data_IF_447280779081
#
_entry.id   IF_447280779081
#
_cell.length_a   1.000
_cell.length_b   1.000
_cell.length_c   1.000
_cell.angle_alpha   90.00
_cell.angle_beta   90.00
_cell.angle_gamma   90.00
#
_symmetry.space_group_name_H-M   'P 1'
#
loop_
_entity.id
_entity.type
_entity.pdbx_description
1 polymer ?
#
# COMPACT_ATOMS: atom_id res chain seq x y z
N UNK A 1 -11.47 -20.86 -33.04
CA UNK A 1 -11.32 -20.43 -32.23
C UNK A 1 -9.15 -20.26 -32.14
N UNK A 2 -8.73 -21.15 -32.76
CA UNK A 2 -7.12 -20.57 -32.76
C UNK A 2 -6.86 -20.18 -33.52
N UNK A 3 -7.61 -19.64 -34.39
CA UNK A 3 -7.27 -18.26 -35.63
C UNK A 3 -7.66 -17.37 -34.86
N UNK A 4 -8.79 -17.20 -33.66
CA UNK A 4 -9.32 -15.95 -33.34
C UNK A 4 -7.77 -15.93 -31.96
N UNK A 5 -7.20 -16.58 -31.71
CA UNK A 5 -6.75 -16.56 -30.61
C UNK A 5 -5.19 -15.91 -31.18
N UNK A 6 -4.65 -16.10 -32.29
CA UNK A 6 -3.47 -15.81 -33.23
C UNK A 6 -3.60 -14.15 -33.74
N UNK A 7 -5.16 -14.01 -34.02
CA UNK A 7 -5.36 -12.38 -34.41
C UNK A 7 -4.83 -11.33 -33.30
N UNK A 8 -5.42 -12.34 -32.01
CA UNK A 8 -5.62 -11.34 -30.48
C UNK A 8 -3.76 -11.26 -30.39
N UNK A 9 -2.75 -12.39 -30.97
CA UNK A 9 -1.72 -12.12 -30.33
C UNK A 9 -0.94 -11.23 -31.66
N UNK A 10 -1.85 -10.89 -32.48
CA UNK A 10 -0.21 -10.49 -33.84
C UNK A 10 -1.08 -8.73 -33.26
N UNK A 11 -1.95 -8.51 -33.15
CA UNK A 11 -2.69 -7.40 -32.79
C UNK A 11 -1.91 -6.76 -31.54
N UNK A 12 -1.86 -7.84 -30.26
CA UNK A 12 -0.73 -7.05 -29.18
C UNK A 12 0.93 -7.01 -29.40
N UNK A 13 1.09 -7.74 -30.50
CA UNK A 13 2.88 -7.55 -30.70
C UNK A 13 2.72 -6.07 -31.59
N UNK A 14 2.00 -6.17 -32.63
CA UNK A 14 1.73 -4.99 -33.40
C UNK A 14 1.74 -3.73 -32.18
N UNK A 15 1.30 -3.26 -31.48
CA UNK A 15 0.59 -2.36 -30.22
C UNK A 15 1.71 -2.12 -29.45
N UNK A 16 2.39 -3.60 -29.68
CA UNK A 16 3.61 -3.24 -28.14
C UNK A 16 5.32 -3.00 -29.43
N UNK A 17 4.69 -2.45 -30.29
CA UNK A 17 5.76 -2.05 -31.67
C UNK A 17 5.39 -0.95 -31.99
N UNK A 18 4.58 -0.66 -32.40
CA UNK A 18 3.56 0.75 -32.12
C UNK A 18 4.31 1.68 -31.43
N UNK A 19 3.30 0.95 -29.76
CA UNK A 19 3.89 1.76 -29.20
C UNK A 19 5.34 2.23 -28.65
N UNK A 20 5.86 1.82 -29.18
CA UNK A 20 7.48 2.39 -28.37
C UNK A 20 8.12 3.53 -29.19
N UNK A 21 7.42 3.97 -30.71
CA UNK A 21 7.93 5.29 -31.71
C UNK A 21 6.69 6.08 -30.76
N UNK A 22 6.15 5.88 -30.27
CA UNK A 22 5.21 7.17 -29.89
C UNK A 22 5.68 8.19 -29.00
N UNK A 23 5.66 9.28 -29.60
CA UNK A 23 5.95 10.61 -28.36
C UNK A 23 5.65 10.20 -26.63
N UNK A 24 6.28 10.72 -25.95
CA UNK A 24 6.20 10.20 -24.44
C UNK A 24 4.60 10.70 -23.90
N UNK A 25 4.34 11.34 -24.65
CA UNK A 25 2.62 12.24 -24.32
C UNK A 25 1.96 11.23 -24.60
N UNK A 26 2.06 10.64 -25.70
CA UNK A 26 0.98 9.54 -26.18
C UNK A 26 1.38 8.39 -25.82
N UNK A 27 2.37 8.07 -25.25
CA UNK A 27 2.42 6.76 -24.40
C UNK A 27 1.83 6.67 -23.35
N UNK A 28 1.84 8.03 -22.30
CA UNK A 28 0.92 7.78 -20.74
C UNK A 28 -0.62 7.95 -21.56
N UNK A 29 -0.98 8.33 -22.29
CA UNK A 29 -2.83 8.40 -22.82
C UNK A 29 -2.66 7.03 -23.24
N UNK A 30 -2.09 6.02 -23.90
CA UNK A 30 -2.55 4.83 -24.11
C UNK A 30 -2.42 4.03 -22.97
N UNK A 31 -0.86 3.93 -22.34
CA UNK A 31 -1.29 3.00 -20.97
C UNK A 31 -2.39 3.67 -19.49
N UNK A 32 -3.15 4.83 -20.33
CA UNK A 32 -4.26 4.97 -19.39
C UNK A 32 -5.55 4.30 -19.71
N UNK A 33 -5.50 3.55 -20.44
CA UNK A 33 -6.74 2.75 -21.43
C UNK A 33 -6.60 1.51 -21.16
N UNK A 34 -5.57 0.37 -21.28
CA UNK A 34 -4.77 -0.32 -21.24
C UNK A 34 -4.35 -0.96 -19.95
N UNK A 35 -4.56 -1.66 -19.02
CA UNK A 35 -4.04 -1.73 -17.60
C UNK A 35 -3.36 -3.18 -18.13
N UNK A 36 -1.72 -2.89 -17.68
CA UNK A 36 -0.67 -3.33 -17.62
C UNK A 36 -0.68 -5.37 -17.29
N UNK A 37 -2.05 -5.56 -16.39
CA UNK A 37 -2.34 -7.11 -16.30
C UNK A 37 -2.95 -7.41 -17.43
N UNK A 38 -3.77 -6.80 -18.30
CA UNK A 38 -4.09 -7.60 -19.87
C UNK A 38 -3.45 -7.56 -20.41
N UNK A 39 -1.71 -6.95 -21.04
CA UNK A 39 -0.90 -7.36 -21.59
C UNK A 39 -0.04 -7.69 -21.22
N UNK A 40 -0.03 -9.00 -19.96
CA UNK A 40 1.18 -10.04 -19.86
C UNK A 40 0.26 -10.88 -18.93
N UNK A 41 0.06 -12.03 -19.78
CA UNK A 41 -0.42 -13.34 -18.82
C UNK A 41 0.82 -13.94 -18.01
N UNK A 42 1.86 -12.97 -17.70
CA UNK A 42 2.56 -13.20 -16.52
C UNK A 42 1.52 -13.55 -14.90
N UNK A 43 1.53 -14.93 -14.49
CA UNK A 43 0.98 -14.96 -13.16
C UNK A 43 1.32 -13.91 -12.30
N UNK A 44 0.71 -13.44 -12.01
CA UNK A 44 0.44 -12.53 -10.52
C UNK A 44 1.77 -12.99 -9.36
N UNK A 45 2.61 -12.41 -9.97
CA UNK A 45 3.79 -12.75 -8.32
C UNK A 45 3.21 -12.60 -7.17
N UNK A 46 2.26 -13.57 -6.35
CA UNK A 46 1.94 -13.82 -5.02
C UNK A 46 2.64 -13.23 -4.30
N UNK A 47 2.75 -12.69 -3.76
CA UNK A 47 2.93 -12.29 -2.04
C UNK A 47 2.48 -13.20 -0.80
N UNK A 48 3.40 -13.89 -0.38
CA UNK A 48 3.13 -14.97 0.61
C UNK A 48 3.07 -13.83 1.59
N UNK A 49 3.23 -12.95 2.02
CA UNK A 49 3.73 -11.78 2.46
C UNK A 49 2.89 -10.48 2.43
N UNK A 50 2.60 -10.06 3.44
CA UNK A 50 2.62 -10.84 5.26
C UNK A 50 1.70 -11.83 5.01
N UNK A 51 2.54 -12.69 5.37
CA UNK A 51 1.95 -13.89 6.15
C UNK A 51 0.77 -13.78 7.24
N UNK A 52 0.79 -14.76 8.31
CA UNK A 52 -0.11 -14.64 9.55
C UNK A 52 0.76 -13.35 9.92
N UNK A 53 0.64 -12.67 11.08
CA UNK A 53 0.96 -11.33 12.17
C UNK A 53 2.32 -12.26 11.87
N UNK A 54 3.46 -11.17 11.67
CA UNK A 54 4.42 -11.60 12.02
C UNK A 54 4.99 -12.08 13.73
N UNK A 55 5.47 -13.14 14.20
CA UNK A 55 5.28 -12.93 15.64
C UNK A 55 6.55 -12.34 16.33
N UNK A 56 5.48 -12.31 17.09
CA UNK A 56 6.69 -10.79 17.65
C UNK A 56 7.50 -10.73 18.21
N UNK A 57 8.46 -9.97 16.95
CA UNK A 57 9.68 -9.92 17.02
C UNK A 57 10.32 -10.17 18.58
N UNK A 58 11.07 -11.07 19.17
CA UNK A 58 11.53 -10.83 20.40
C UNK A 58 12.95 -11.24 19.91
N UNK A 59 13.27 -9.64 20.54
CA UNK A 59 13.24 -8.93 21.81
C UNK A 59 12.25 -8.13 21.11
N UNK A 60 11.11 -7.34 22.22
CA UNK A 60 10.29 -6.32 21.81
C UNK A 60 10.90 -5.23 21.85
N UNK A 61 10.35 -4.55 20.76
CA UNK A 61 11.13 -2.63 20.91
C UNK A 61 11.35 -2.45 22.04
N UNK A 62 12.21 -1.65 22.07
CA UNK A 62 12.78 -0.85 23.45
C UNK A 62 12.77 0.84 22.82
N UNK A 63 12.84 1.29 21.86
CA UNK A 63 12.61 2.86 21.65
C UNK A 63 11.53 3.51 22.32
N UNK A 64 12.08 5.24 22.17
CA UNK A 64 10.82 5.67 22.71
C UNK A 64 9.33 5.71 21.65
N UNK A 65 8.59 5.36 21.76
CA UNK A 65 7.16 5.33 21.58
C UNK A 65 7.27 6.80 20.48
N UNK A 66 6.99 6.93 19.24
CA UNK A 66 7.09 7.92 18.51
C UNK A 66 5.18 7.75 17.92
N UNK A 67 4.48 9.29 18.23
CA UNK A 67 3.31 9.02 17.89
C UNK A 67 2.95 9.75 16.30
N UNK A 68 2.13 9.24 15.48
CA UNK A 68 1.85 9.77 14.38
C UNK A 68 1.03 10.51 14.08
N UNK A 69 1.10 11.74 13.74
CA UNK A 69 0.24 12.92 13.41
C UNK A 69 -0.69 12.96 12.13
N UNK A 70 -2.17 12.96 13.21
CA UNK A 70 -3.50 12.87 11.47
C UNK A 70 -2.72 13.76 10.77
N UNK A 71 -2.98 13.60 9.16
CA UNK A 71 -3.07 14.37 7.98
C UNK A 71 -4.44 15.16 7.29
N UNK A 72 -4.66 16.04 7.39
CA UNK A 72 -5.82 16.87 6.33
C UNK A 72 -5.30 16.80 5.17
N UNK A 73 -5.18 15.49 4.83
CA UNK A 73 -5.29 15.50 2.95
C UNK A 73 -6.37 15.66 2.35
N UNK A 74 -6.24 16.46 1.24
CA UNK A 74 -7.70 16.75 0.69
C UNK A 74 -8.06 15.44 -0.29
N UNK A 75 -7.15 14.38 -0.25
CA UNK A 75 -7.63 13.24 -0.98
C UNK A 75 -9.04 12.69 -0.45
N UNK A 76 -9.41 12.12 -0.97
CA UNK A 76 -11.20 11.32 -0.62
C UNK A 76 -10.43 9.72 0.35
N UNK A 77 -10.95 10.21 1.12
CA UNK A 77 -11.30 9.32 1.92
C UNK A 77 -11.89 7.94 1.79
N UNK A 78 -11.91 6.92 2.18
CA UNK A 78 -12.90 5.31 1.75
C UNK A 78 -13.28 5.64 3.37
N UNK A 79 -14.75 4.99 2.78
CA UNK A 79 -15.72 4.87 4.06
C UNK A 79 -16.72 3.55 3.68
N UNK A 80 -15.85 2.83 3.52
CA UNK A 80 -16.24 1.11 3.63
C UNK A 80 -15.28 0.36 4.31
N UNK A 81 -15.59 -0.85 5.01
CA UNK A 81 -14.54 -1.26 5.47
C UNK A 81 -13.83 -2.46 4.52
N UNK A 82 -13.16 -3.65 5.04
CA UNK A 82 -12.36 -4.03 4.28
C UNK A 82 -13.79 -5.58 3.40
N UNK A 83 -14.47 -5.48 3.99
CA UNK A 83 -15.77 -6.33 3.14
C UNK A 83 -16.57 -5.70 2.19
N UNK A 84 -16.13 -4.51 2.38
CA UNK A 84 -16.95 -3.26 1.47
C UNK A 84 -18.57 -2.83 2.48
N UNK A 85 -18.66 -3.11 3.37
CA UNK A 85 -19.65 -2.88 4.59
C UNK A 85 -19.60 -0.88 4.03
N UNK A 86 -20.87 -0.48 3.92
CA UNK A 86 -20.33 1.12 4.20
C UNK A 86 -20.85 1.44 5.47
N UNK A 87 -20.40 2.93 5.76
CA UNK A 87 -20.34 3.48 7.39
C UNK A 87 -21.49 4.39 7.35
N UNK A 88 -22.39 4.11 8.11
CA UNK A 88 -23.52 4.99 8.13
C UNK A 88 -23.08 6.00 7.96
N UNK A 89 -24.18 7.10 7.95
CA UNK A 89 -23.78 8.74 7.74
C UNK A 89 -23.28 9.54 8.83
N UNK A 90 -24.15 8.82 9.74
CA UNK A 90 -23.60 9.69 11.10
C UNK A 90 -22.26 9.21 12.14
N UNK A 91 -21.93 7.69 11.67
CA UNK A 91 -20.15 7.81 11.63
C UNK A 91 -19.44 8.54 10.82
N UNK A 92 -19.52 8.89 9.65
CA UNK A 92 -18.83 9.68 8.26
C UNK A 92 -18.79 10.59 8.87
N UNK A 93 -19.91 11.25 9.86
CA UNK A 93 -20.04 12.98 9.90
C UNK A 93 -19.40 13.17 11.30
N UNK A 94 -19.45 11.99 12.50
CA UNK A 94 -18.83 12.01 13.59
C UNK A 94 -17.31 11.57 13.53
N UNK A 95 -16.85 10.96 12.89
CA UNK A 95 -15.48 10.50 12.75
C UNK A 95 -14.13 11.79 12.34
N UNK A 96 -13.47 10.87 13.08
CA UNK A 96 -11.63 12.24 12.75
C UNK A 96 -11.16 11.43 13.31
N UNK A 97 -10.02 11.64 12.18
CA UNK A 97 -8.45 11.22 12.68
C UNK A 97 -7.61 11.67 13.87
N UNK A 98 -8.42 12.38 14.32
CA UNK A 98 -8.17 13.87 15.55
C UNK A 98 -8.08 12.90 16.39
N UNK A 99 -9.19 12.18 16.75
CA UNK A 99 -9.51 11.46 18.06
C UNK A 99 -8.43 9.97 17.91
N UNK A 100 -8.22 9.65 17.08
CA UNK A 100 -7.23 8.51 16.89
C UNK A 100 -5.92 8.59 17.36
N UNK A 101 -5.35 7.51 18.21
CA UNK A 101 -3.87 7.44 18.48
C UNK A 101 -3.14 6.61 18.09
N UNK A 102 -2.32 6.43 17.18
CA UNK A 102 -1.30 6.00 16.38
C UNK A 102 -0.01 6.06 17.39
N UNK A 103 0.45 4.83 17.81
CA UNK A 103 1.77 5.24 18.03
C UNK A 103 3.22 4.00 17.86
N UNK A 104 4.29 3.95 17.50
CA UNK A 104 5.05 3.48 17.37
C UNK A 104 6.43 3.25 17.85
N UNK A 105 6.93 1.68 18.23
CA UNK A 105 8.35 1.44 18.66
C UNK A 105 9.34 1.20 17.88
N UNK A 106 10.31 1.67 17.35
CA UNK A 106 11.52 1.35 16.73
C UNK A 106 12.27 0.24 17.13
N UNK A 107 12.56 -0.72 16.70
CA UNK A 107 13.94 -1.47 17.37
C UNK A 107 15.18 -0.35 17.04
N UNK A 108 15.72 -0.80 18.14
CA UNK A 108 17.33 0.13 18.37
C UNK A 108 17.88 -0.22 17.93
N UNK A 109 19.17 0.76 17.51
CA UNK A 109 20.50 -0.27 16.98
C UNK A 109 20.34 0.10 15.73
N UNK A 110 21.82 -0.80 15.42
CA UNK A 110 22.39 -0.97 14.27
C UNK A 110 21.36 -1.83 13.70
N UNK A 111 20.08 -1.86 12.86
CA UNK A 111 19.30 -2.60 11.74
C UNK A 111 19.63 -3.12 10.39
N UNK A 112 19.45 -4.37 9.82
CA UNK A 112 19.64 -4.38 8.54
C UNK A 112 18.71 -3.98 7.82
N UNK A 113 17.21 -3.80 8.66
CA UNK A 113 15.70 -3.10 8.19
C UNK A 113 15.17 -1.93 9.36
N UNK A 114 14.29 -1.22 8.51
CA UNK A 114 13.39 -0.74 9.56
C UNK A 114 12.40 -1.64 9.78
N UNK A 115 12.64 -2.08 11.30
CA UNK A 115 11.34 -2.56 11.70
C UNK A 115 10.93 -1.89 13.46
N UNK A 116 9.67 -2.44 13.53
CA UNK A 116 9.21 -2.22 15.23
C UNK A 116 7.65 -2.95 15.58
N UNK A 117 6.94 -2.12 16.03
CA UNK A 117 5.54 -2.41 16.75
C UNK A 117 4.57 -1.21 16.73
N UNK A 118 4.09 -1.26 15.79
CA UNK A 118 2.78 0.10 15.75
C UNK A 118 1.48 -0.39 16.43
N UNK A 119 1.36 0.21 17.33
CA UNK A 119 -0.38 0.33 18.43
C UNK A 119 -0.88 1.76 17.86
N UNK A 120 -2.11 0.84 17.41
CA UNK A 120 -3.19 2.06 16.88
C UNK A 120 -4.53 2.06 17.66
N UNK A 121 -5.51 2.86 18.03
CA UNK A 121 -6.89 2.99 18.60
C UNK A 121 -7.45 4.20 18.06
N UNK A 122 -9.10 3.75 17.76
CA UNK A 122 -9.66 4.93 17.56
C UNK A 122 -9.41 5.32 15.77
N UNK A 123 -9.15 4.36 14.91
CA UNK A 123 -8.84 4.22 13.44
C UNK A 123 -10.67 3.93 13.34
N UNK A 124 -10.87 3.58 11.92
CA UNK A 124 -12.10 3.16 11.45
C UNK A 124 -11.93 2.03 11.76
N UNK A 125 -12.88 1.12 12.07
CA UNK A 125 -13.76 -0.11 12.27
C UNK A 125 -13.40 -0.95 11.21
N UNK A 126 -12.79 -2.36 11.33
CA UNK A 126 -12.52 -3.35 10.03
C UNK A 126 -12.15 -3.22 8.89
N UNK A 127 -11.26 -1.75 8.84
CA UNK A 127 -10.64 -1.01 7.96
C UNK A 127 -9.38 -1.60 7.74
N UNK A 128 -8.68 -1.40 6.96
CA UNK A 128 -7.13 -1.71 6.52
C UNK A 128 -6.36 -0.50 6.23
N UNK A 129 -4.84 -0.73 6.46
CA UNK A 129 -4.12 0.61 6.50
C UNK A 129 -2.56 0.12 5.90
N UNK A 130 -2.46 0.67 4.81
CA UNK A 130 -0.82 0.34 4.60
C UNK A 130 -0.12 1.41 5.15
N UNK A 131 1.24 0.65 5.57
CA UNK A 131 2.09 1.17 6.16
C UNK A 131 3.80 1.39 5.03
N UNK A 132 3.56 3.12 4.97
CA UNK A 132 4.66 3.09 3.74
C UNK A 132 6.07 4.12 4.59
N UNK A 133 6.92 3.64 3.78
CA UNK A 133 7.88 4.48 4.12
C UNK A 133 8.49 5.86 2.92
N UNK A 134 8.26 6.90 3.43
CA UNK A 134 8.28 7.82 2.04
C UNK A 134 9.29 9.24 2.03
N UNK A 135 10.15 9.03 1.56
CA UNK A 135 11.79 10.22 1.40
C UNK A 135 10.93 11.10 1.36
N UNK A 136 12.11 12.08 2.25
CA UNK A 136 12.27 13.44 2.23
C UNK A 136 12.69 14.26 1.29
N UNK A 137 12.80 14.45 0.02
CA UNK A 137 13.24 15.62 -0.44
C UNK A 137 13.93 16.88 -0.37
N UNK A 138 13.18 17.10 0.75
CA UNK A 138 13.73 18.55 1.91
C UNK A 138 15.20 18.22 2.20
N UNK A 139 15.04 17.49 3.36
CA UNK A 139 16.21 17.46 4.33
C UNK A 139 16.98 16.04 3.76
N UNK A 140 16.71 15.22 2.79
CA UNK A 140 17.56 13.83 2.19
C UNK A 140 16.85 13.09 0.85
N UNK A 141 17.52 14.10 0.23
CA UNK A 141 17.58 13.91 -1.21
C UNK A 141 18.08 12.22 -1.96
N UNK A 142 19.16 12.16 -1.49
CA UNK A 142 19.98 10.93 -1.79
C UNK A 142 18.97 9.77 -1.01
N UNK A 143 19.10 9.73 0.08
CA UNK A 143 17.85 8.48 0.50
C UNK A 143 16.40 8.67 0.04
N UNK A 144 16.01 9.78 0.25
CA UNK A 144 14.66 9.78 -0.93
C UNK A 144 14.79 8.67 -2.15
N UNK A 145 15.95 9.12 -2.82
CA UNK A 145 16.03 8.66 -4.33
C UNK A 145 16.27 7.00 -4.15
N UNK A 146 16.71 6.56 -2.59
CA UNK A 146 17.27 5.17 -2.70
C UNK A 146 16.13 4.34 -2.37
N UNK A 147 14.67 5.13 -1.89
CA UNK A 147 13.69 4.92 -0.90
C UNK A 147 13.26 4.61 -2.44
N UNK A 148 12.47 5.49 -3.20
CA UNK A 148 11.97 5.22 -4.67
C UNK A 148 12.62 4.04 -5.44
N UNK A 149 13.46 4.19 -5.80
CA UNK A 149 14.19 2.96 -6.29
C UNK A 149 13.93 1.66 -5.93
N UNK A 150 13.99 1.27 -4.83
CA UNK A 150 13.30 0.24 -4.32
C UNK A 150 12.10 0.15 -3.70
N UNK A 151 11.55 0.89 -4.20
CA UNK A 151 9.80 1.09 -3.80
C UNK A 151 9.03 1.75 -5.14
N UNK A 152 8.64 2.91 -5.19
CA UNK A 152 7.80 3.55 -6.17
C UNK A 152 7.86 5.11 -6.21
N UNK A 153 7.97 5.54 -7.07
CA UNK A 153 7.56 7.16 -7.63
C UNK A 153 5.86 7.39 -8.09
N UNK A 154 5.34 8.42 -7.10
CA UNK A 154 4.48 9.30 -7.54
C UNK A 154 4.44 10.20 -8.27
N UNK A 155 4.67 10.75 -8.73
CA UNK A 155 5.05 12.23 -10.03
C UNK A 155 3.48 13.43 -9.66
N UNK A 156 3.79 14.42 -9.79
CA UNK A 156 2.83 15.28 -9.67
C UNK A 156 2.17 14.83 -11.13
N UNK A 157 0.52 14.74 -11.10
CA UNK A 157 -0.27 14.45 -12.06
C UNK A 157 -1.12 13.51 -11.69
N UNK A 158 -2.48 13.07 -13.12
CA UNK A 158 -2.95 11.74 -12.79
C UNK A 158 -2.68 10.67 -13.25
N UNK A 159 -1.27 10.09 -12.28
CA UNK A 159 -0.72 9.34 -13.35
C UNK A 159 0.20 7.88 -12.07
N UNK A 160 0.05 6.57 -11.80
CA UNK A 160 0.58 5.84 -10.95
C UNK A 160 1.56 5.13 -12.35
N UNK A 161 2.69 4.39 -11.02
CA UNK A 161 3.28 3.26 -11.50
C UNK A 161 4.58 3.78 -12.40
N UNK A 162 5.14 4.89 -11.88
CA UNK A 162 6.27 5.82 -12.87
C UNK A 162 7.39 4.78 -12.64
N UNK A 163 7.91 5.10 -13.83
CA UNK A 163 9.45 4.29 -13.69
C UNK A 163 10.76 5.27 -13.20
N UNK A 164 11.83 4.20 -12.63
CA UNK A 164 12.99 5.19 -12.98
C UNK A 164 13.88 6.03 -13.81
N UNK A 165 13.23 5.33 -15.00
CA UNK A 165 13.22 6.58 -16.13
C UNK A 165 12.54 8.21 -16.29
N UNK A 166 10.94 7.80 -15.97
CA UNK A 166 9.92 8.98 -15.71
C UNK A 166 10.40 9.44 -14.49
N UNK A 167 10.89 9.11 -13.43
CA UNK A 167 11.86 9.87 -12.33
C UNK A 167 12.60 10.83 -13.21
N UNK A 168 13.79 10.20 -13.41
CA UNK A 168 15.18 10.08 -14.02
C UNK A 168 14.62 11.71 -15.02
N UNK A 169 13.97 11.91 -15.81
CA UNK A 169 13.61 12.77 -16.27
C UNK A 169 13.01 13.79 -16.36
N UNK A 170 11.89 13.86 -14.83
CA UNK A 170 11.06 14.44 -13.95
C UNK A 170 11.91 16.03 -13.78
N UNK A 171 11.85 17.23 -14.00
CA UNK A 171 12.94 18.38 -13.68
C UNK A 171 12.79 18.68 -12.12
N UNK A 172 11.76 18.47 -11.87
CA UNK A 172 11.53 19.17 -10.33
C UNK A 172 11.10 17.86 -9.33
N UNK A 173 12.42 17.55 -8.63
CA UNK A 173 12.47 16.28 -7.75
C UNK A 173 11.75 16.70 -6.36
N UNK A 174 11.71 17.50 -6.23
CA UNK A 174 10.87 18.34 -4.96
C UNK A 174 9.56 18.05 -4.93
N UNK A 175 8.69 18.02 -6.20
CA UNK A 175 7.42 17.34 -6.29
C UNK A 175 7.12 15.72 -6.36
N UNK A 176 8.15 15.57 -6.03
CA UNK A 176 7.92 13.37 -6.33
C UNK A 176 7.85 13.00 -5.34
N UNK A 177 6.49 11.97 -5.03
CA UNK A 177 6.54 11.07 -3.63
C UNK A 177 7.40 9.82 -4.04
N UNK A 178 8.83 9.54 -3.39
CA UNK A 178 9.14 8.50 -3.02
C UNK A 178 9.29 7.74 -2.02
N UNK A 179 8.29 6.20 -2.68
CA UNK A 179 7.86 5.64 -1.45
C UNK A 179 8.27 3.97 -1.46
N UNK A 180 8.05 2.99 -0.40
CA UNK A 180 7.78 1.83 -0.58
C UNK A 180 6.38 1.61 0.53
N UNK A 181 5.54 0.91 -0.14
CA UNK A 181 4.97 0.29 0.45
C UNK A 181 5.25 -0.99 1.08
N UNK A 182 5.33 -1.09 2.68
CA UNK A 182 6.25 -2.30 3.14
C UNK A 182 5.37 -3.42 3.79
N UNK A 183 4.20 -3.39 4.41
CA UNK A 183 3.19 -3.72 5.19
C UNK A 183 1.83 -3.30 5.54
N UNK A 184 0.97 -3.85 5.98
CA UNK A 184 -0.11 -3.33 6.28
C UNK A 184 -0.82 -3.71 7.63
N UNK A 185 -2.11 -3.57 7.99
CA UNK A 185 -2.16 -4.21 9.00
C UNK A 185 -4.16 -3.54 8.77
N UNK A 186 -4.57 -4.41 9.58
CA UNK A 186 -6.55 -4.45 9.45
C UNK A 186 -6.93 -4.27 11.05
N UNK A 187 -7.37 -3.17 11.40
CA UNK A 187 -8.58 -3.15 13.10
C UNK A 187 -9.74 -3.68 13.35
N UNK A 188 -9.44 -3.83 14.08
CA UNK A 188 -10.73 -4.61 15.36
C UNK A 188 -12.11 -3.90 14.92
N UNK A 189 -12.76 -4.21 15.33
CA UNK A 189 -14.77 -3.66 14.91
C UNK A 189 -14.47 -2.90 16.15
N UNK A 190 -13.40 -2.23 16.52
CA UNK A 190 -13.77 -0.89 17.51
C UNK A 190 -12.43 0.12 17.00
N UNK A 191 -11.97 -0.35 15.89
CA UNK A 191 -10.51 0.87 15.31
C UNK A 191 -9.61 0.47 16.00
N UNK A 192 -9.25 -0.63 16.82
CA UNK A 192 -8.07 -0.57 17.31
C UNK A 192 -7.26 -1.70 16.45
N UNK A 193 -5.45 -1.63 16.76
CA UNK A 193 -4.89 -2.75 16.28
C UNK A 193 -3.48 -2.98 16.73
N UNK A 194 -2.68 -3.70 16.62
CA UNK A 194 -1.41 -4.36 17.25
C UNK A 194 -0.70 -4.69 16.01
N UNK A 195 0.60 -4.06 15.32
CA UNK A 195 1.14 -4.88 14.65
C UNK A 195 2.70 -4.49 14.28
N UNK A 196 3.48 -5.85 14.86
CA UNK A 196 4.80 -5.81 13.87
C UNK A 196 5.19 -5.72 12.91
N UNK A 197 5.99 -4.99 12.17
CA UNK A 197 6.44 -4.65 10.67
C UNK A 197 7.90 -4.50 10.60
N UNK A 198 8.09 -4.83 9.35
CA UNK A 198 9.84 -4.55 9.17
C UNK A 198 9.89 -4.08 7.48
N UNK A 199 10.11 -3.49 7.30
CA UNK A 199 10.79 -2.97 5.70
C UNK A 199 11.74 -4.22 4.74
N UNK A 200 11.17 -5.27 4.20
CA UNK A 200 11.95 -6.64 3.38
C UNK A 200 11.15 -6.82 2.22
N UNK A 201 10.07 -5.97 2.24
CA UNK A 201 9.28 -6.15 0.83
C UNK A 201 8.64 -4.64 0.22
N UNK A 202 8.45 -4.68 -1.13
CA UNK A 202 7.94 -3.61 -1.78
C UNK A 202 6.46 -4.45 -2.62
N UNK A 203 5.42 -4.00 -1.46
CA UNK A 203 4.44 -4.35 -2.08
C UNK A 203 3.41 -3.49 -2.74
N UNK A 204 2.66 -3.69 -3.59
CA UNK A 204 1.85 -3.23 -4.73
C UNK A 204 0.45 -2.16 -4.19
N UNK A 205 -0.71 -3.27 -3.70
CA UNK A 205 -1.90 -2.92 -3.47
C UNK A 205 -2.23 -4.32 -2.72
N UNK A 206 -3.21 -3.85 -2.44
CA UNK A 206 -4.04 -5.13 -1.23
C UNK A 206 -5.67 -5.41 -2.42
N UNK A 207 -5.86 -6.83 -1.82
CA UNK A 207 -6.85 -7.01 -2.23
C UNK A 207 -7.54 -8.09 -1.33
N UNK A 208 -8.86 -7.61 -1.98
CA UNK A 208 -9.75 -9.20 -1.26
C UNK A 208 -9.85 -10.40 -2.28
N UNK A 209 -9.87 -11.32 -1.21
CA UNK A 209 -9.46 -12.75 -2.44
C UNK A 209 -11.22 -12.75 -2.25
N UNK A 210 -11.87 -13.03 -1.51
CA UNK A 210 -13.29 -13.74 -1.80
C UNK A 210 -13.83 -12.85 -2.88
N UNK A 211 -13.65 -11.28 -3.47
CA UNK A 211 -14.38 -10.09 -3.41
C UNK A 211 -14.14 -9.88 -5.09
N UNK A 212 -12.87 -10.14 -5.29
CA UNK A 212 -12.03 -9.49 -6.41
C UNK A 212 -11.28 -10.50 -7.12
N UNK A 213 -10.52 -11.45 -6.24
CA UNK A 213 -9.56 -12.64 -7.09
C UNK A 213 -9.48 -13.91 -6.33
N UNK A 214 -10.73 -15.13 -6.82
CA UNK A 214 -10.74 -15.90 -6.11
C UNK A 214 -9.73 -17.07 -5.79
N UNK A 215 -9.10 -16.90 -7.21
CA UNK A 215 -8.15 -17.80 -7.45
C UNK A 215 -6.66 -17.96 -6.26
N UNK A 216 -6.92 -17.21 -5.53
CA UNK A 216 -5.87 -16.97 -4.56
C UNK A 216 -4.82 -18.13 -3.71
N UNK A 217 -4.14 -18.93 -3.49
CA UNK A 217 -4.21 -19.74 -1.80
C UNK A 217 -4.73 -19.08 -0.83
N UNK A 218 -5.37 -19.44 0.18
CA UNK A 218 -5.37 -18.80 1.15
C UNK A 218 -4.26 -19.12 2.29
N UNK A 219 -3.22 -19.50 2.19
CA UNK A 219 -2.13 -19.53 2.75
C UNK A 219 -1.50 -18.53 2.33
N UNK A 220 -1.67 -17.43 1.12
CA UNK A 220 -1.16 -16.07 1.25
C UNK A 220 -2.04 -15.19 1.43
N UNK A 221 -3.24 -15.29 2.10
CA UNK A 221 -3.93 -14.12 3.04
C UNK A 221 -4.32 -14.43 3.89
N UNK A 222 -4.51 -13.06 4.79
CA UNK A 222 -4.35 -12.66 6.41
C UNK A 222 -5.79 -12.90 6.29
N UNK A 223 -6.49 -13.87 7.13
CA UNK A 223 -7.67 -13.94 7.56
C UNK A 223 -7.92 -12.84 8.54
N UNK A 224 -9.42 -12.27 8.48
CA UNK A 224 -9.86 -11.32 9.43
C UNK A 224 -11.08 -11.68 10.03
N UNK A 225 -11.48 -11.11 10.78
CA UNK A 225 -13.01 -11.59 11.36
C UNK A 225 -13.12 -9.76 11.08
N UNK A 226 -14.34 -9.44 10.20
CA UNK A 226 -15.09 -8.38 10.36
C UNK A 226 -16.58 -8.53 10.76
N UNK A 227 -16.46 -7.42 12.33
CA UNK A 227 -17.90 -7.82 12.61
C UNK A 227 -18.55 -6.32 12.70
N UNK A 228 -19.62 -6.32 11.19
CA UNK A 228 -20.24 -5.24 11.04
C UNK A 228 -21.70 -5.23 11.29
N UNK A 229 -21.64 -5.89 12.79
CA UNK A 229 -22.96 -5.61 13.80
C UNK A 229 -23.44 -4.54 14.34
N UNK A 230 -23.10 -3.78 14.09
CA UNK A 230 -23.12 -2.15 15.36
C UNK A 230 -23.85 -1.12 14.34
N UNK A 231 -25.24 -1.07 14.50
CA UNK A 231 -26.50 -0.15 14.03
C UNK A 231 -25.76 1.61 13.85
N UNK A 232 -24.46 1.85 15.52
CA UNK A 232 -24.58 3.35 14.71
C UNK A 232 -22.96 3.14 13.85
N UNK A 233 -22.66 2.23 13.44
CA UNK A 233 -21.12 2.72 12.81
C UNK A 233 -21.53 1.99 11.66
N UNK A 234 -22.19 0.72 10.90
CA UNK A 234 -22.77 0.69 9.98
C UNK A 234 -24.03 0.85 9.44
N UNK A 235 -23.70 1.39 7.99
CA UNK A 235 -25.39 1.88 7.45
C UNK A 235 -26.29 0.79 7.07
N UNK A 236 -25.33 -0.41 7.03
CA UNK A 236 -26.53 -1.71 6.85
C UNK A 236 -26.10 -3.19 7.76
N UNK A 237 -26.14 -2.46 9.07
CA UNK A 237 -25.41 -3.83 10.09
C UNK A 237 -25.82 -5.35 9.70
N UNK A 238 -24.55 -6.26 9.97
CA UNK A 238 -24.89 -7.42 9.44
C UNK A 238 -25.45 -8.06 10.83
N UNK A 239 -26.31 -9.26 10.37
CA UNK A 239 -26.49 -10.35 11.77
C UNK A 239 -24.95 -10.96 12.56
N UNK A 240 -24.45 -11.35 11.55
CA UNK A 240 -23.70 -11.78 12.47
C UNK A 240 -21.60 -11.41 11.73
N UNK A 241 -20.70 -12.04 12.54
CA UNK A 241 -19.67 -11.58 11.76
C UNK A 241 -19.03 -12.23 10.71
N UNK A 242 -18.54 -12.07 9.62
CA UNK A 242 -17.76 -12.68 8.18
C UNK A 242 -15.90 -12.97 8.53
N UNK A 243 -15.37 -14.10 7.88
CA UNK A 243 -14.36 -13.65 7.74
C UNK A 243 -13.99 -13.52 6.53
N UNK A 244 -12.96 -12.19 6.43
CA UNK A 244 -12.26 -12.02 5.10
C UNK A 244 -10.66 -11.98 5.14
N UNK A 245 -10.58 -12.35 3.80
CA UNK A 245 -9.03 -12.96 2.97
C UNK A 245 -7.81 -12.02 2.29
N UNK A 246 -7.64 -11.25 2.93
CA UNK A 246 -6.67 -10.27 2.53
C UNK A 246 -5.37 -10.27 1.82
N UNK A 247 -4.59 -9.58 1.19
CA UNK A 247 -3.61 -10.34 0.77
C UNK A 247 -2.85 -9.16 -0.25
N UNK A 248 -1.80 -9.02 -0.32
CA UNK A 248 -1.02 -8.02 -0.48
C UNK A 248 0.13 -8.44 -2.35
N UNK A 249 -0.47 -7.83 -3.46
CA UNK A 249 0.62 -7.67 -4.22
C UNK A 249 1.54 -7.57 -4.81
N UNK A 250 2.49 -8.16 -4.82
CA UNK A 250 4.05 -7.76 -4.68
C UNK A 250 4.19 -6.98 -6.74
N UNK A 251 4.87 -6.04 -6.15
CA UNK A 251 5.50 -5.22 -7.42
C UNK A 251 6.53 -6.25 -8.03
N UNK A 252 5.73 -7.06 -9.03
CA UNK A 252 6.32 -8.03 -10.03
C UNK A 252 7.50 -7.51 -10.96
N UNK A 253 7.00 -5.70 -11.52
CA UNK A 253 7.45 -5.02 -12.55
C UNK A 253 8.61 -4.76 -12.42
N UNK A 254 8.98 -3.84 -11.03
CA UNK A 254 10.52 -3.87 -10.52
C UNK A 254 11.33 -4.20 -9.53
N UNK A 255 10.71 -5.83 -9.52
CA UNK A 255 12.14 -6.65 -8.58
C UNK A 255 11.56 -7.69 -8.75
N UNK A 256 12.35 -8.51 -9.35
CA UNK A 256 12.29 -10.06 -9.31
C UNK A 256 11.72 -11.05 -7.70
N UNK A 257 10.72 -11.80 -8.23
CA UNK A 257 10.65 -12.39 -7.34
C UNK A 257 11.41 -12.93 -6.36
N UNK A 258 10.85 -13.09 -5.40
CA UNK A 258 11.93 -13.68 -4.11
C UNK A 258 13.01 -13.04 -3.45
N UNK A 259 13.69 -11.90 -3.99
CA UNK A 259 14.51 -11.19 -3.34
C UNK A 259 13.87 -10.35 -2.29
N UNK A 260 14.44 -9.83 -1.10
CA UNK A 260 14.23 -9.23 -0.22
C UNK A 260 14.30 -7.58 -0.48
N UNK A 261 13.26 -7.21 -0.12
CA UNK A 261 14.12 -5.79 -0.38
C UNK A 261 14.59 -4.66 0.89
N UNK A 262 15.90 -4.21 0.26
CA UNK A 262 16.63 -3.86 1.32
C UNK A 262 16.72 -2.19 1.30
N UNK A 263 17.04 -1.62 2.22
CA UNK A 263 17.48 -0.27 2.15
C UNK A 263 18.97 -0.76 2.07
N UNK A 264 19.76 0.51 1.19
CA UNK A 264 21.15 0.91 1.27
C UNK A 264 21.56 1.23 2.79
N UNK A 265 22.75 0.32 3.16
CA UNK A 265 23.17 1.25 4.14
C UNK A 265 23.47 2.57 4.43
N UNK A 266 22.91 3.62 5.37
CA UNK A 266 23.00 4.75 5.74
C UNK A 266 21.86 5.31 6.53
N UNK A 267 22.04 6.43 7.04
CA UNK A 267 21.20 7.49 7.70
C UNK A 267 20.12 7.73 6.85
N UNK A 268 19.24 7.92 7.23
CA UNK A 268 17.92 8.24 6.73
C UNK A 268 16.84 9.16 7.20
N UNK A 269 16.65 10.24 6.69
CA UNK A 269 15.71 11.51 7.10
C UNK A 269 14.38 11.31 6.34
N UNK A 270 13.53 10.57 6.57
CA UNK A 270 12.19 9.43 6.29
C UNK A 270 10.81 10.32 6.60
N UNK A 271 10.16 10.20 6.22
CA UNK A 271 8.28 10.00 6.76
C UNK A 271 7.44 7.88 6.85
N UNK A 272 7.40 8.56 8.33
CA UNK A 272 6.76 7.03 8.02
C UNK A 272 5.18 7.22 7.78
N UNK A 273 4.10 6.95 6.84
CA UNK A 273 2.95 7.47 6.67
C UNK A 273 2.08 5.38 6.94
N UNK A 274 0.82 6.50 7.22
CA UNK A 274 -0.41 5.51 7.02
C UNK A 274 -1.39 6.12 5.87
N UNK A 275 -1.58 4.96 4.86
CA UNK A 275 -2.63 4.94 3.93
C UNK A 275 -3.65 4.54 3.85
N UNK A 276 -4.75 5.19 4.03
CA UNK A 276 -6.43 4.05 3.51
C UNK A 276 -6.09 3.50 2.32
N UNK A 277 -6.64 2.31 2.37
CA UNK A 277 -6.24 1.50 1.37
C UNK A 277 -7.42 1.31 0.68
N UNK A 278 -7.81 1.15 -0.64
CA UNK A 278 -9.11 1.18 -1.63
C UNK A 278 -8.96 -0.17 -1.78
N UNK A 279 -8.40 -1.09 -2.50
CA UNK A 279 -8.89 -2.03 -2.92
C UNK A 279 -8.82 -1.65 -4.27
N UNK A 280 -8.24 -2.63 -5.36
CA UNK A 280 -8.23 -2.54 -7.08
C UNK A 280 -9.92 -2.46 -7.25
N UNK A 281 -10.78 -1.62 -6.90
CA UNK A 281 -12.06 -1.37 -7.29
C UNK A 281 -12.51 -0.15 -8.16
N UNK A 282 -13.11 -0.29 -9.57
CA UNK A 282 -13.17 0.71 -10.14
C UNK A 282 -14.45 2.06 -9.95
N UNK A 283 -15.10 1.22 -8.90
CA UNK A 283 -16.31 1.94 -8.46
C UNK A 283 -15.84 2.91 -7.48
N UNK A 284 -17.12 3.54 -6.92
CA UNK A 284 -16.67 4.71 -5.63
C UNK A 284 -16.09 3.93 -4.24
N UNK A 285 -16.18 2.50 -4.53
CA UNK A 285 -15.66 2.20 -3.14
C UNK A 285 -13.65 1.88 -3.29
N UNK A 286 -13.12 2.03 -4.56
CA UNK A 286 -12.04 1.70 -4.93
C UNK A 286 -10.49 2.78 -4.42
N UNK A 287 -11.44 3.76 -3.36
CA UNK A 287 -10.71 4.75 -2.45
C UNK A 287 -9.77 5.56 -3.78
N UNK A 288 -8.97 6.26 -2.45
CA UNK A 288 -8.02 7.14 -3.62
C UNK A 288 -6.69 7.54 -2.72
N UNK A 289 -6.47 6.01 -2.16
CA UNK A 289 -5.34 5.84 -0.92
C UNK A 289 -4.70 7.37 -0.02
N UNK A 290 -5.95 7.67 0.29
CA UNK A 290 -5.68 8.96 1.25
C UNK A 290 -4.40 8.76 2.46
N UNK A 291 -3.73 9.79 2.78
CA UNK A 291 -2.79 9.47 3.95
C UNK A 291 -3.49 10.06 4.78
N UNK A 292 -3.49 9.26 5.79
CA UNK A 292 -4.62 10.13 7.20
C UNK A 292 -3.19 9.95 8.73
N UNK A 293 -2.12 9.36 8.32
CA UNK A 293 -0.91 9.86 9.00
C UNK A 293 0.30 10.07 8.81
N UNK A 294 0.98 11.07 9.21
CA UNK A 294 2.07 11.03 9.01
C UNK A 294 3.19 11.50 10.10
N UNK A 295 4.59 10.84 10.05
CA UNK A 295 5.26 11.41 11.20
C UNK A 295 6.88 11.49 10.46
N UNK A 296 7.75 12.39 10.32
CA UNK A 296 8.90 12.49 10.28
C UNK A 296 9.88 11.57 11.33
N UNK A 297 10.87 10.42 10.51
CA UNK A 297 11.27 9.58 11.38
C UNK A 297 12.89 9.91 10.93
N UNK A 298 14.12 9.46 12.17
CA UNK A 298 15.28 9.14 11.61
C UNK A 298 15.51 7.99 11.68
N UNK A 299 16.58 6.98 11.16
CA UNK A 299 16.62 5.75 11.52
C UNK A 299 18.15 5.82 10.66
N UNK A 300 18.73 4.80 11.27
CA UNK A 300 20.67 4.28 10.21
C UNK A 300 19.80 2.46 9.99
N UNK A 301 20.16 2.36 8.89
CA UNK A 301 20.68 0.86 8.18
C UNK A 301 21.92 0.65 8.35
N UNK A 302 22.65 -0.63 9.09
CA UNK A 302 23.68 -1.23 8.61
C UNK A 302 23.96 -2.62 8.39
N UNK A 303 25.28 -3.11 7.98
CA UNK A 303 24.87 -4.58 7.67
C UNK A 303 25.01 -5.41 9.19
#
# INVERSE_FOLDING_TARGET
AIAAILICWGAVSAARTAARYLPTRTKHTIRRYIPDYLLSPQALSFSVLPGPARDLVTPAPTGPAIHLLPTHSDELQRWADVAGNYYSASFRTAFSYDNSNVSIVFNQGQQATLAGQLNATGLKPNFVYQIKLLGDFTRDPENAERIGKIGRWRLPGEGTNYTDTDFAEFADKHLVEAYVFFDFFITDAQGNAQRSFALDHSLHVLWNRDRQISDIPLTHCVAHTVDATNPQVYAVPKQDATTEYIFAEREAVRYQADVPVQLPVGNYQAFLNLTEESFHSSDRDGGFWATVFSQPIEFTIAR
#
